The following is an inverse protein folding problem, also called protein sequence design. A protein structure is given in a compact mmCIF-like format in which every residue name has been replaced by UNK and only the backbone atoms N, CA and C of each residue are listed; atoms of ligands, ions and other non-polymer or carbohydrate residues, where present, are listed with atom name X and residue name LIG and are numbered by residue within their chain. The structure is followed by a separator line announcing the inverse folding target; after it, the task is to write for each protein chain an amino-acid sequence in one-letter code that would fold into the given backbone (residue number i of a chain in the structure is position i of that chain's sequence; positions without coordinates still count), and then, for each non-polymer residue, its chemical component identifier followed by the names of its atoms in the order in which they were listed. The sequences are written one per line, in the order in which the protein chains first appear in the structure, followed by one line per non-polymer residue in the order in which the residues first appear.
data_IF_559156550818
#
_entry.id   IF_559156550818
#
_cell.length_a   1.000
_cell.length_b   1.000
_cell.length_c   1.000
_cell.angle_alpha   90.00
_cell.angle_beta   90.00
_cell.angle_gamma   90.00
#
_symmetry.space_group_name_H-M   'P 1'
#
loop_
_entity.id
_entity.type
_entity.pdbx_description
1 polymer ?
#
# COMPACT_ATOMS: atom_id res chain seq x y z
N UNK A 1 -9.68 -27.38 -25.80
CA UNK A 1 -10.84 -26.85 -24.67
C UNK A 1 -10.04 -25.99 -24.11
N UNK A 2 -9.94 -24.41 -24.24
CA UNK A 2 -9.83 -23.78 -23.25
C UNK A 2 -10.68 -23.38 -22.27
N UNK A 3 -10.34 -23.92 -20.76
CA UNK A 3 -11.46 -23.14 -19.94
C UNK A 3 -11.19 -21.42 -20.03
N UNK A 4 -12.61 -21.44 -20.47
CA UNK A 4 -12.73 -19.74 -20.51
C UNK A 4 -12.68 -19.23 -18.93
N UNK A 5 -11.46 -17.98 -18.49
CA UNK A 5 -11.06 -17.53 -17.57
C UNK A 5 -12.57 -16.74 -16.92
N UNK A 6 -13.25 -17.62 -15.92
CA UNK A 6 -14.76 -16.92 -16.10
C UNK A 6 -14.50 -16.09 -14.22
N UNK A 7 -13.39 -15.67 -14.63
CA UNK A 7 -13.30 -14.51 -12.96
C UNK A 7 -13.93 -13.50 -13.47
N UNK A 8 -15.19 -13.22 -12.45
CA UNK A 8 -15.89 -12.42 -12.66
C UNK A 8 -15.47 -10.48 -12.66
N UNK A 9 -15.09 -10.13 -13.78
CA UNK A 9 -14.35 -8.95 -13.82
C UNK A 9 -15.10 -7.67 -13.09
N UNK A 10 -14.62 -7.99 -12.21
CA UNK A 10 -14.77 -6.29 -11.64
C UNK A 10 -14.66 -5.12 -12.12
N UNK A 11 -15.89 -4.53 -12.69
CA UNK A 11 -15.53 -3.13 -13.82
C UNK A 11 -14.90 -1.82 -12.68
N UNK A 12 -13.80 -1.62 -12.84
CA UNK A 12 -12.93 -0.26 -11.99
C UNK A 12 -13.33 0.48 -12.56
N UNK A 13 -14.28 1.21 -11.82
CA UNK A 13 -15.29 2.99 -11.99
C UNK A 13 -13.64 3.43 -11.59
N UNK A 14 -13.34 4.54 -12.47
CA UNK A 14 -12.49 5.80 -12.58
C UNK A 14 -13.16 7.04 -12.25
N UNK A 15 -12.80 7.97 -11.52
CA UNK A 15 -13.21 8.96 -11.15
C UNK A 15 -12.17 9.91 -10.60
N UNK A 16 -12.95 11.38 -10.39
CA UNK A 16 -11.65 12.72 -10.03
C UNK A 16 -12.52 12.93 -8.95
N UNK A 17 -11.61 13.71 -7.88
CA UNK A 17 -12.15 13.72 -6.83
C UNK A 17 -10.89 15.12 -6.55
N UNK A 18 -11.96 16.90 -6.50
CA UNK A 18 -11.18 17.79 -6.13
C UNK A 18 -10.89 18.34 -4.87
N UNK A 19 -9.88 18.88 -4.48
CA UNK A 19 -9.36 18.92 -3.34
C UNK A 19 -9.73 20.24 -2.69
N UNK A 20 -9.84 21.09 -1.86
CA UNK A 20 -10.31 22.40 -1.38
C UNK A 20 -9.16 23.00 -2.11
N UNK A 21 -7.94 22.70 -1.79
CA UNK A 21 -6.36 23.40 -1.92
C UNK A 21 -6.34 23.23 -4.03
N UNK A 22 -7.15 23.03 -4.79
CA UNK A 22 -7.22 22.81 -5.87
C UNK A 22 -6.64 21.96 -6.85
N UNK A 23 -5.96 21.03 -5.78
CA UNK A 23 -5.77 19.46 -6.38
C UNK A 23 -6.42 18.69 -6.73
N UNK A 24 -6.21 17.80 -7.79
CA UNK A 24 -7.21 16.04 -8.53
C UNK A 24 -6.55 15.30 -7.93
N UNK A 25 -7.48 14.45 -6.76
CA UNK A 25 -7.17 12.64 -6.88
C UNK A 25 -7.62 12.08 -7.94
N UNK A 26 -7.72 11.51 -8.89
CA UNK A 26 -7.61 10.09 -9.68
C UNK A 26 -8.07 8.76 -9.07
N UNK A 27 -9.14 8.35 -8.83
CA UNK A 27 -9.69 7.48 -7.61
C UNK A 27 -10.42 6.25 -8.88
N UNK A 28 -9.83 4.93 -7.75
CA UNK A 28 -10.42 4.09 -8.38
C UNK A 28 -11.50 3.19 -7.52
N UNK A 29 -12.65 2.85 -7.71
CA UNK A 29 -13.59 1.76 -6.75
C UNK A 29 -14.27 1.09 -7.74
N UNK A 30 -14.17 -0.36 -7.22
CA UNK A 30 -14.67 -1.64 -7.65
C UNK A 30 -16.33 -1.69 -7.35
N UNK A 31 -17.12 -0.30 -6.81
CA UNK A 31 -18.17 -0.54 -6.23
C UNK A 31 -18.63 -1.41 -5.66
N UNK A 32 -20.25 -2.12 -5.48
CA UNK A 32 -20.38 -2.98 -4.93
C UNK A 32 -20.46 -4.44 -5.47
N UNK A 33 -19.40 -5.55 -4.23
CA UNK A 33 -18.95 -6.84 -4.94
C UNK A 33 -20.23 -7.53 -4.91
N UNK A 34 -21.08 -7.25 -5.61
CA UNK A 34 -22.59 -7.70 -5.84
C UNK A 34 -23.98 -7.58 -5.52
N UNK A 35 -25.03 -8.01 -5.92
CA UNK A 35 -25.79 -7.59 -6.19
C UNK A 35 -26.72 -8.78 -4.97
N UNK A 36 -27.53 -8.18 -3.97
CA UNK A 36 -28.02 -8.94 -2.52
C UNK A 36 -28.56 -10.65 -3.03
N UNK A 37 -28.46 -11.06 -2.79
CA UNK A 37 -28.58 -12.28 -3.09
C UNK A 37 -28.02 -13.50 -4.07
N UNK A 38 -26.80 -13.24 -4.92
CA UNK A 38 -26.25 -13.57 -5.60
C UNK A 38 -25.53 -14.92 -4.47
N UNK A 39 -25.53 -16.17 -4.82
CA UNK A 39 -25.12 -17.50 -3.97
C UNK A 39 -23.21 -16.89 -4.01
N UNK A 40 -23.15 -16.89 -2.41
CA UNK A 40 -21.75 -16.66 -2.35
C UNK A 40 -21.10 -15.24 -1.66
N UNK A 41 -22.69 -14.50 -2.56
CA UNK A 41 -22.18 -13.00 -1.23
C UNK A 41 -22.75 -13.06 -0.26
N UNK A 42 -22.03 -12.09 1.18
CA UNK A 42 -22.14 -11.92 2.30
C UNK A 42 -23.65 -10.87 2.60
N UNK A 43 -24.14 -11.32 3.35
CA UNK A 43 -25.52 -10.34 3.40
C UNK A 43 -24.53 -8.70 4.32
N UNK A 44 -25.20 -8.15 3.72
CA UNK A 44 -25.08 -6.59 4.74
C UNK A 44 -24.17 -5.72 3.70
N UNK A 45 -24.28 -4.88 4.34
CA UNK A 45 -23.59 -2.92 3.45
C UNK A 45 -22.07 -3.92 3.35
N UNK A 46 -21.48 -3.92 2.22
CA UNK A 46 -19.33 -4.51 1.87
C UNK A 46 -18.73 -3.54 2.87
N UNK A 47 -17.52 -3.99 2.90
CA UNK A 47 -16.77 -3.64 3.41
C UNK A 47 -15.80 -2.81 2.45
N UNK A 48 -15.51 -1.72 2.99
CA UNK A 48 -14.69 -1.04 1.67
C UNK A 48 -13.49 -1.02 2.59
N UNK A 49 -12.81 -1.32 1.60
CA UNK A 49 -11.17 -1.40 1.67
C UNK A 49 -10.78 -0.50 1.22
N UNK A 50 -9.93 0.30 1.65
CA UNK A 50 -9.05 0.91 0.60
C UNK A 50 -7.39 1.20 0.72
N UNK A 51 -7.39 0.41 -0.51
CA UNK A 51 -6.04 -0.04 -1.37
C UNK A 51 -4.89 0.98 -1.17
N UNK A 52 -3.89 1.22 -0.50
CA UNK A 52 -2.31 2.23 -1.00
C UNK A 52 -1.86 1.10 -1.54
N UNK A 53 -0.99 1.72 -3.01
CA UNK A 53 -0.41 1.01 -3.49
C UNK A 53 1.46 1.68 -3.12
N UNK A 54 1.91 0.44 -3.70
CA UNK A 54 3.48 0.68 -4.02
C UNK A 54 4.02 1.78 -4.15
N UNK A 55 5.30 1.51 -4.05
CA UNK A 55 6.30 2.67 -4.83
C UNK A 55 7.34 1.48 -5.81
N UNK A 56 7.20 2.24 -7.46
CA UNK A 56 6.66 3.34 -7.76
C UNK A 56 4.98 2.79 -8.50
N UNK A 57 3.84 2.93 -7.71
CA UNK A 57 2.66 2.53 -8.34
C UNK A 57 1.69 3.36 -9.04
N UNK A 58 1.08 3.25 -10.16
CA UNK A 58 -0.71 3.60 -9.62
C UNK A 58 -1.82 3.09 -8.83
N UNK A 59 -2.78 3.98 -8.58
CA UNK A 59 -3.53 3.55 -7.57
C UNK A 59 -4.95 2.51 -7.90
N UNK A 60 -4.43 1.99 -9.19
CA UNK A 60 -5.35 0.96 -9.42
C UNK A 60 -5.08 -0.52 -8.21
N UNK A 61 -6.72 -0.64 -7.74
CA UNK A 61 -6.75 -1.85 -6.58
C UNK A 61 -5.89 -3.05 -7.57
N UNK A 62 -5.60 -4.17 -6.27
CA UNK A 62 -4.66 -5.30 -6.76
C UNK A 62 -5.83 -6.58 -7.49
N UNK A 63 -6.07 -6.92 -8.66
CA UNK A 63 -6.62 -7.54 -9.28
C UNK A 63 -6.74 -9.08 -8.42
N UNK A 64 -5.35 -9.20 -8.38
CA UNK A 64 -5.27 -11.04 -7.63
C UNK A 64 -5.97 -11.04 -6.38
N UNK A 65 -6.24 -9.80 -5.70
CA UNK A 65 -7.64 -10.22 -4.99
C UNK A 65 -9.01 -10.28 -4.97
N UNK A 66 -9.52 -9.49 -6.05
CA UNK A 66 -10.81 -9.53 -6.90
C UNK A 66 -11.41 -11.14 -6.13
N UNK A 67 -11.12 -11.70 -6.59
CA UNK A 67 -11.55 -13.02 -6.73
C UNK A 67 -12.04 -13.37 -4.76
N UNK A 68 -11.18 -12.86 -3.80
CA UNK A 68 -11.48 -12.89 -2.78
C UNK A 68 -12.23 -11.99 -2.07
N UNK A 69 -11.73 -10.70 -2.48
CA UNK A 69 -12.92 -9.42 -2.22
C UNK A 69 -14.44 -9.99 -2.16
N UNK A 70 -14.31 -10.10 -3.52
CA UNK A 70 -15.94 -10.46 -3.59
C UNK A 70 -16.61 -11.92 -2.65
N UNK A 71 -15.91 -12.32 -2.38
CA UNK A 71 -16.33 -13.78 -1.51
C UNK A 71 -16.27 -12.95 -0.43
N UNK A 72 -15.45 -12.32 0.43
CA UNK A 72 -15.70 -11.50 1.49
C UNK A 72 -16.69 -10.76 1.67
N UNK A 73 -17.45 -9.76 0.40
CA UNK A 73 -18.58 -8.74 0.05
C UNK A 73 -17.33 -7.57 0.75
N UNK A 74 -16.14 -7.34 -0.05
CA UNK A 74 -15.39 -6.29 0.00
C UNK A 74 -15.63 -5.62 -1.44
N UNK A 75 -15.43 -4.19 -1.07
CA UNK A 75 -15.36 -3.11 -2.04
C UNK A 75 -13.94 -2.35 -1.98
N UNK A 76 -13.12 -2.78 -3.14
CA UNK A 76 -12.15 -1.83 -3.08
C UNK A 76 -12.15 -0.56 -3.56
N UNK A 77 -11.89 0.32 -2.69
CA UNK A 77 -11.67 1.82 -3.05
C UNK A 77 -9.72 2.37 -2.79
N UNK A 78 -9.24 2.84 -4.03
CA UNK A 78 -8.53 3.43 -3.71
C UNK A 78 -7.84 4.80 -4.91
N UNK A 79 -6.54 5.27 -5.16
CA UNK A 79 -6.15 6.47 -5.49
C UNK A 79 -5.00 6.48 -5.88
N UNK A 80 -4.36 7.23 -6.63
CA UNK A 80 -3.17 7.38 -7.76
C UNK A 80 -2.85 8.58 -6.14
N UNK A 81 -1.55 8.09 -5.60
CA UNK A 81 -0.77 9.03 -4.54
C UNK A 81 -0.53 10.68 -5.41
N UNK A 82 -0.24 11.51 -5.03
CA UNK A 82 -0.07 13.31 -5.78
C UNK A 82 1.01 12.58 -6.39
N UNK A 83 1.28 13.20 -7.88
CA UNK A 83 2.19 12.95 -8.91
C UNK A 83 2.30 11.94 -9.87
N UNK A 84 1.32 10.43 -8.97
CA UNK A 84 1.64 9.55 -9.75
C UNK A 84 -0.15 9.51 -10.26
N UNK A 85 -0.17 9.10 -11.79
CA UNK A 85 -1.37 8.69 -12.51
C UNK A 85 -1.96 10.23 -13.12
N UNK A 86 -2.99 9.80 -12.55
CA UNK A 86 -4.15 11.12 -13.22
C UNK A 86 -4.15 12.36 -11.44
N UNK A 87 -3.26 11.83 -10.98
CA UNK A 87 -2.73 13.18 -9.79
C UNK A 87 -2.25 13.82 -9.74
N UNK A 88 -3.26 15.18 -9.34
CA UNK A 88 -2.07 16.15 -9.10
C UNK A 88 -1.13 16.08 -8.44
N UNK A 89 0.87 16.35 -8.90
CA UNK A 89 1.46 16.16 -8.13
C UNK A 89 1.37 17.60 -6.77
N UNK A 90 1.62 17.17 -5.66
CA UNK A 90 2.07 18.25 -4.69
C UNK A 90 3.56 17.64 -4.00
N UNK A 91 4.52 18.21 -4.37
CA UNK A 91 5.80 18.15 -3.47
C UNK A 91 5.66 18.38 -1.84
N UNK A 92 6.64 17.90 -1.35
CA UNK A 92 6.69 17.83 0.03
C UNK A 92 5.85 17.42 0.92
N UNK A 93 4.90 16.37 0.00
CA UNK A 93 3.83 15.47 0.79
C UNK A 93 4.61 14.83 2.21
N UNK A 94 3.95 14.75 3.20
CA UNK A 94 4.34 13.78 4.19
C UNK A 94 3.63 12.30 4.25
N UNK A 95 4.18 11.28 4.91
CA UNK A 95 3.31 9.78 5.02
C UNK A 95 1.57 10.15 5.53
N UNK A 96 1.61 11.26 6.90
CA UNK A 96 0.27 11.84 7.05
C UNK A 96 -0.72 12.29 6.05
N UNK A 97 0.25 12.72 5.05
CA UNK A 97 -0.60 13.65 3.58
C UNK A 97 -1.47 12.12 2.89
N UNK A 98 -1.49 11.48 3.57
CA UNK A 98 -2.07 10.19 3.03
C UNK A 98 -3.53 10.41 4.00
N UNK A 99 -3.78 10.60 4.74
CA UNK A 99 -5.09 10.38 5.99
C UNK A 99 -6.14 11.31 5.13
N UNK A 100 -5.63 12.99 5.13
CA UNK A 100 -6.29 13.71 4.76
C UNK A 100 -6.49 13.27 2.66
N UNK A 101 -6.05 12.17 2.34
CA UNK A 101 -6.40 12.24 1.20
C UNK A 101 -7.20 10.73 0.79
N UNK A 102 -7.47 10.20 1.89
CA UNK A 102 -8.11 9.18 1.75
C UNK A 102 -9.60 9.53 2.56
N UNK A 103 -9.38 10.64 3.49
CA UNK A 103 -10.92 11.23 4.31
C UNK A 103 -11.53 12.04 2.64
N UNK A 104 -10.85 12.71 2.24
CA UNK A 104 -11.38 13.04 1.05
C UNK A 104 -12.04 12.16 0.13
N UNK A 105 -11.24 11.14 -0.09
CA UNK A 105 -11.75 10.04 -1.31
C UNK A 105 -13.52 9.58 -0.73
N UNK A 106 -13.05 8.52 0.63
CA UNK A 106 -14.18 8.34 1.23
C UNK A 106 -15.14 9.12 1.41
N UNK A 107 -15.18 10.49 1.74
CA UNK A 107 -16.22 11.39 2.01
C UNK A 107 -16.92 11.57 0.38
N UNK A 108 -15.93 11.59 -0.55
CA UNK A 108 -16.25 12.00 -1.60
C UNK A 108 -17.59 10.78 -2.10
N UNK A 109 -17.05 10.12 -2.00
CA UNK A 109 -17.72 8.19 -1.70
C UNK A 109 -19.29 7.94 -0.75
N UNK A 110 -19.24 8.95 0.17
CA UNK A 110 -20.37 8.91 1.35
C UNK A 110 -19.92 7.35 2.37
N UNK A 111 -18.31 7.41 2.43
CA UNK A 111 -18.25 5.94 3.25
C UNK A 111 -17.92 7.03 4.61
N UNK A 112 -18.57 6.09 5.94
CA UNK A 112 -18.56 6.31 6.76
C UNK A 112 -17.16 5.83 7.52
N UNK A 113 -17.15 4.42 7.35
CA UNK A 113 -15.82 4.19 8.10
C UNK A 113 -15.50 3.10 7.23
N UNK A 114 -14.45 2.66 7.10
CA UNK A 114 -13.16 2.15 5.94
C UNK A 114 -12.36 0.81 6.79
N UNK A 115 -12.07 0.18 5.92
CA UNK A 115 -10.45 -0.78 5.97
C UNK A 115 -9.20 -0.04 5.78
N UNK A 116 -8.53 -0.22 6.20
CA UNK A 116 -7.21 0.00 5.17
C UNK A 116 -6.10 -1.38 4.83
N UNK A 117 -5.79 -0.99 3.69
CA UNK A 117 -4.38 -2.05 2.95
C UNK A 117 -3.56 -1.73 2.53
N UNK A 118 -2.10 -2.03 2.53
CA UNK A 118 -1.16 -1.67 1.45
C UNK A 118 -0.26 -2.16 1.54
N UNK A 119 0.41 -2.56 0.38
CA UNK A 119 2.14 -3.41 0.28
C UNK A 119 2.95 -2.24 -0.12
N UNK A 120 4.44 -2.50 0.52
CA UNK A 120 5.25 -1.68 0.09
C UNK A 120 5.09 -0.29 0.61
N UNK A 121 5.50 0.31 -0.08
CA UNK A 121 5.11 2.47 0.17
C UNK A 121 4.14 2.38 0.61
N UNK A 122 3.09 1.74 0.32
CA UNK A 122 1.25 1.51 0.42
C UNK A 122 1.15 1.06 1.78
N UNK A 123 2.20 0.23 2.70
CA UNK A 123 2.12 -0.39 4.14
C UNK A 123 2.23 0.76 4.81
N UNK A 124 3.09 1.47 4.62
CA UNK A 124 3.46 2.36 5.44
C UNK A 124 2.12 3.64 5.05
N UNK A 125 1.78 4.24 4.01
CA UNK A 125 0.90 5.27 3.98
C UNK A 125 -0.65 4.77 4.30
N UNK A 126 -0.63 3.52 4.53
CA UNK A 126 -2.18 2.73 5.70
C UNK A 126 -1.89 2.89 6.52
N UNK A 127 -0.64 2.94 7.39
CA UNK A 127 -0.77 3.66 9.19
C UNK A 127 -1.04 5.03 9.23
N UNK A 128 -0.95 6.04 7.88
CA UNK A 128 -1.35 7.37 8.35
C UNK A 128 -3.18 7.36 8.35
N UNK A 129 -4.10 7.36 7.97
CA UNK A 129 -5.24 7.16 8.12
C UNK A 129 -5.61 6.71 9.48
N UNK A 130 -5.50 5.15 9.60
CA UNK A 130 -5.45 4.52 11.17
C UNK A 130 -5.10 5.33 12.30
N UNK A 131 -3.55 6.02 12.43
CA UNK A 131 -3.27 7.20 13.05
C UNK A 131 -4.17 7.97 13.60
N UNK A 132 -4.75 9.06 12.45
CA UNK A 132 -4.81 10.26 12.42
C UNK A 132 -6.61 10.39 12.15
N UNK A 133 -7.10 9.22 11.52
CA UNK A 133 -8.86 9.17 11.15
C UNK A 133 -9.48 8.18 12.54
N UNK A 134 -9.29 8.23 13.44
CA UNK A 134 -9.59 7.24 14.62
C UNK A 134 -10.27 5.98 14.34
N UNK A 135 -11.52 6.37 14.80
CA UNK A 135 -12.74 5.31 15.01
C UNK A 135 -13.18 5.02 13.28
N UNK A 136 -12.47 5.73 12.14
CA UNK A 136 -13.06 5.67 11.04
C UNK A 136 -12.46 4.49 10.40
N UNK A 137 -11.29 4.00 10.44
CA UNK A 137 -10.20 3.21 10.12
C UNK A 137 -10.74 1.59 11.17
N UNK A 138 -11.23 0.69 10.85
CA UNK A 138 -11.76 -0.47 11.53
C UNK A 138 -10.63 -1.53 11.39
N UNK A 139 -9.53 -1.39 10.64
CA UNK A 139 -8.62 -2.32 10.35
C UNK A 139 -7.49 -2.00 9.64
N UNK A 140 -6.22 -2.36 9.74
CA UNK A 140 -5.40 -2.33 8.65
C UNK A 140 -4.17 -3.80 8.30
N UNK A 141 -3.84 -3.27 7.38
CA UNK A 141 -3.18 -4.53 6.72
C UNK A 141 -2.21 -3.77 6.01
N UNK A 142 -0.82 -3.45 6.99
CA UNK A 142 0.52 -3.38 6.20
C UNK A 142 1.59 -4.55 5.60
N UNK A 143 1.43 -4.71 4.47
CA UNK A 143 2.34 -5.63 3.97
C UNK A 143 3.89 -5.12 3.59
N UNK A 144 4.92 -5.60 4.06
CA UNK A 144 6.41 -5.10 3.80
C UNK A 144 6.54 -3.32 3.90
N UNK A 145 6.03 -2.93 4.92
CA UNK A 145 5.81 -0.82 5.04
C UNK A 145 7.32 -0.64 5.95
N UNK A 146 7.53 0.05 5.32
CA UNK A 146 9.11 0.85 5.66
C UNK A 146 8.56 1.25 7.47
N UNK A 147 9.42 1.54 8.34
CA UNK A 147 9.29 2.13 9.33
C UNK A 147 10.12 3.30 9.63
N UNK A 148 9.54 4.49 9.97
CA UNK A 148 9.90 5.27 10.34
C UNK A 148 11.08 5.37 10.33
N UNK A 149 12.10 6.48 9.62
CA UNK A 149 13.40 6.74 9.67
C UNK A 149 13.41 7.29 10.85
N UNK A 150 15.06 7.26 11.86
CA UNK A 150 15.15 7.45 12.70
C UNK A 150 14.56 6.84 13.81
N UNK A 151 13.60 5.56 13.70
CA UNK A 151 12.95 4.57 14.66
C UNK A 151 14.14 4.12 15.62
N UNK A 152 13.56 4.50 16.83
CA UNK A 152 14.56 4.20 18.36
C UNK A 152 14.91 2.82 18.33
N UNK A 153 15.85 2.22 18.17
CA UNK A 153 16.60 0.63 18.30
C UNK A 153 16.50 -0.42 16.57
N UNK A 154 16.01 0.75 15.64
CA UNK A 154 15.71 0.11 14.21
C UNK A 154 17.42 0.71 13.44
N UNK A 155 18.49 -0.14 13.16
CA UNK A 155 18.97 0.33 12.22
C UNK A 155 18.33 0.02 10.74
N UNK A 156 17.91 1.20 10.07
CA UNK A 156 17.09 1.62 8.99
C UNK A 156 17.25 0.89 7.55
N UNK A 157 18.64 0.52 7.61
CA UNK A 157 19.66 0.33 5.96
C UNK A 157 19.26 -0.83 6.28
N UNK A 158 20.10 -1.61 7.68
CA UNK A 158 20.03 -2.55 7.58
C UNK A 158 19.15 -3.85 6.87
N UNK A 159 20.46 -5.05 6.29
CA UNK A 159 19.89 -6.00 5.37
C UNK A 159 19.33 -5.37 4.05
N UNK A 160 19.02 -3.98 3.44
CA UNK A 160 18.71 -3.69 2.51
C UNK A 160 19.64 -3.86 1.72
N UNK A 161 19.14 -4.39 0.10
CA UNK A 161 20.13 -4.37 -1.08
C UNK A 161 20.73 -3.34 -1.03
N UNK A 162 22.11 -3.10 -1.50
CA UNK A 162 22.96 -1.82 -1.71
C UNK A 162 22.28 -0.63 -2.33
N UNK A 163 21.67 -1.35 -3.69
CA UNK A 163 21.02 -0.19 -4.54
C UNK A 163 19.65 0.66 -3.98
N UNK A 164 18.84 -0.22 -3.27
CA UNK A 164 17.53 0.39 -2.40
C UNK A 164 18.46 1.19 -1.21
N UNK A 165 18.78 1.04 -0.79
CA UNK A 165 20.01 1.66 0.71
C UNK A 165 20.44 3.07 0.29
N UNK A 166 20.96 2.42 -1.06
CA UNK A 166 21.53 3.88 -1.88
C UNK A 166 20.91 5.22 -2.02
N UNK A 167 19.48 4.38 -2.77
CA UNK A 167 18.64 5.41 -3.44
C UNK A 167 18.14 5.95 -1.96
N UNK A 168 17.46 5.39 -0.56
CA UNK A 168 16.95 5.97 0.21
C UNK A 168 17.93 6.79 0.97
N UNK A 169 19.17 6.36 1.10
CA UNK A 169 20.01 7.63 1.35
C UNK A 169 20.33 8.44 0.92
N UNK A 170 20.07 8.63 -0.54
CA UNK A 170 19.96 9.51 -1.31
C UNK A 170 19.28 10.67 -0.86
N UNK A 171 17.86 10.26 -0.89
CA UNK A 171 16.64 10.53 -0.19
C UNK A 171 17.02 11.69 1.17
N UNK A 172 17.74 10.65 2.17
CA UNK A 172 17.72 11.56 3.30
C UNK A 172 18.94 12.24 3.19
N UNK A 173 19.82 12.55 2.17
CA UNK A 173 20.26 13.96 2.40
C UNK A 173 20.47 15.08 1.33
N UNK A 174 18.23 14.46 0.84
CA UNK A 174 17.46 15.86 0.49
C UNK A 174 17.38 15.69 -0.82
N UNK A 175 16.72 16.30 -0.98
CA UNK A 175 15.81 16.18 -2.88
C UNK A 175 16.60 16.28 -3.75
N UNK A 176 17.61 17.69 -3.52
CA UNK A 176 18.76 17.55 -4.83
C UNK A 176 19.53 16.39 -5.08
N UNK A 177 19.64 15.55 -3.85
CA UNK A 177 20.86 14.35 -3.82
C UNK A 177 19.73 13.07 -4.35
N UNK A 178 18.55 13.33 -4.04
CA UNK A 178 17.94 12.04 -4.34
C UNK A 178 17.82 12.50 -5.91
N UNK A 179 17.16 13.49 -6.73
CA UNK A 179 17.08 13.41 -8.56
C UNK A 179 18.58 13.56 -8.79
N UNK A 180 19.48 13.74 -8.07
CA UNK A 180 21.11 13.18 -8.97
C UNK A 180 21.23 12.05 -8.97
N UNK A 181 20.62 11.09 -7.77
CA UNK A 181 20.84 9.07 -7.88
C UNK A 181 19.70 9.32 -8.85
N UNK A 182 18.71 9.77 -9.00
CA UNK A 182 17.26 9.00 -9.81
C UNK A 182 17.74 9.53 -11.41
N UNK A 183 18.73 10.56 -11.76
CA UNK A 183 19.32 10.95 -13.25
C UNK A 183 20.63 10.17 -13.14
N UNK A 184 21.34 9.06 -12.78
CA UNK A 184 22.27 8.53 -12.82
C UNK A 184 21.81 6.89 -13.08
N UNK A 185 23.05 6.27 -13.44
CA UNK A 185 22.59 4.80 -13.89
C UNK A 185 22.40 3.98 -12.67
N UNK A 186 23.13 4.38 -11.43
CA UNK A 186 22.34 4.12 -10.12
C UNK A 186 21.24 3.38 -9.68
N UNK A 187 19.63 4.67 -10.44
CA UNK A 187 19.06 4.10 -10.31
C UNK A 187 18.43 2.78 -11.13
N UNK A 188 19.23 2.17 -12.28
CA UNK A 188 18.31 0.81 -13.04
C UNK A 188 19.22 -0.04 -11.95
N UNK A 189 19.79 -0.04 -11.16
CA UNK A 189 20.69 -1.21 -10.44
C UNK A 189 20.09 -2.24 -9.34
N UNK A 190 20.25 -3.09 -9.55
CA UNK A 190 19.18 -4.56 -9.02
C UNK A 190 19.00 -4.05 -7.19
N UNK A 191 18.10 -3.88 -6.98
CA UNK A 191 17.33 -3.29 -5.60
C UNK A 191 17.11 -4.48 -4.85
N UNK A 192 17.25 -5.65 -5.24
CA UNK A 192 17.41 -6.78 -4.25
C UNK A 192 16.05 -7.94 -3.92
N UNK A 193 15.23 -7.96 -5.22
CA UNK A 193 14.13 -9.23 -5.43
C UNK A 193 15.01 -10.25 -5.08
N UNK A 194 14.53 -12.01 -4.87
CA UNK A 194 14.82 -13.01 -4.49
C UNK A 194 14.00 -14.09 -5.23
N UNK A 195 14.65 -15.17 -5.59
CA UNK A 195 14.02 -16.40 -6.32
C UNK A 195 12.65 -16.17 -6.11
N UNK A 196 12.18 -16.04 -4.84
CA UNK A 196 10.58 -16.18 -4.70
C UNK A 196 10.14 -15.05 -4.76
N UNK A 197 10.77 -14.24 -5.29
CA UNK A 197 9.60 -12.72 -6.21
C UNK A 197 9.77 -12.96 -7.43
N UNK A 198 10.92 -13.58 -8.00
CA UNK A 198 10.41 -14.25 -9.45
C UNK A 198 10.06 -14.93 -10.05
N UNK A 199 9.67 -15.75 -9.04
CA UNK A 199 8.52 -16.05 -9.09
C UNK A 199 6.89 -15.75 -8.59
N UNK A 200 6.90 -15.48 -7.74
CA UNK A 200 5.50 -14.39 -7.91
C UNK A 200 5.03 -13.62 -8.75
N UNK A 201 6.42 -12.98 -9.37
CA UNK A 201 6.01 -12.01 -10.81
C UNK A 201 5.74 -13.24 -11.89
N UNK A 202 6.26 -14.58 -12.06
CA UNK A 202 5.42 -14.78 -13.02
C UNK A 202 4.37 -15.42 -12.84
N UNK A 203 4.04 -15.60 -11.69
CA UNK A 203 2.35 -15.96 -11.16
C UNK A 203 1.52 -14.42 -11.28
N UNK A 204 -0.18 -14.62 -10.54
CA UNK A 204 -0.81 -13.84 -10.13
C UNK A 204 -0.24 -11.92 -10.27
N UNK A 205 1.31 -12.49 -9.34
CA UNK A 205 1.44 -10.79 -8.83
C UNK A 205 2.24 -10.44 -10.08
N UNK A 206 2.59 -10.68 -11.15
CA UNK A 206 3.01 -9.94 -12.58
C UNK A 206 1.84 -8.70 -13.06
N UNK A 207 0.89 -8.78 -11.90
CA UNK A 207 0.26 -7.54 -12.41
C UNK A 207 0.76 -6.40 -12.04
N UNK A 208 1.53 -6.62 -11.31
CA UNK A 208 2.76 -5.30 -11.06
C UNK A 208 3.36 -4.80 -12.23
N UNK A 209 3.48 -5.50 -13.14
CA UNK A 209 3.67 -5.10 -14.45
C UNK A 209 2.70 -3.72 -14.80
N UNK A 210 1.10 -4.10 -14.58
CA UNK A 210 0.34 -2.98 -15.47
C UNK A 210 0.21 -1.75 -14.27
N UNK A 211 0.97 -1.59 -13.35
CA UNK A 211 0.89 -0.39 -12.47
C UNK A 211 2.40 0.18 -12.20
N UNK A 212 3.26 -0.26 -12.18
CA UNK A 212 4.76 0.15 -12.45
C UNK A 212 4.95 0.91 -13.63
N UNK A 213 4.51 0.52 -14.45
CA UNK A 213 4.97 1.19 -16.33
C UNK A 213 4.32 2.80 -16.16
N UNK A 214 2.81 2.24 -15.81
CA UNK A 214 2.27 3.79 -15.82
C UNK A 214 2.44 4.60 -14.92
N UNK A 215 2.85 4.25 -13.80
CA UNK A 215 3.70 5.22 -12.58
C UNK A 215 4.90 5.80 -13.33
N UNK A 216 5.50 5.40 -13.46
CA UNK A 216 7.30 6.14 -14.38
C UNK A 216 6.82 6.89 -15.65
N UNK A 217 5.51 6.68 -16.32
CA UNK A 217 5.22 7.11 -17.74
C UNK A 217 5.57 8.51 -17.83
N UNK A 218 5.36 9.72 -16.33
CA UNK A 218 5.68 11.06 -16.31
C UNK A 218 7.06 11.08 -15.65
N UNK A 219 8.32 10.25 -15.57
CA UNK A 219 9.42 10.25 -14.69
C UNK A 219 9.48 9.78 -13.30
N UNK A 220 10.44 9.88 -12.45
CA UNK A 220 10.44 10.08 -11.19
C UNK A 220 10.29 11.13 -10.32
N UNK A 221 9.37 11.60 -10.50
CA UNK A 221 9.27 12.63 -9.41
C UNK A 221 8.47 12.48 -8.25
N UNK A 222 6.95 12.03 -8.73
CA UNK A 222 6.52 11.18 -7.39
C UNK A 222 7.31 9.94 -6.75
N UNK A 223 8.23 9.15 -7.19
CA UNK A 223 8.71 8.17 -6.35
C UNK A 223 9.83 8.93 -5.63
N UNK A 224 10.54 10.32 -6.25
CA UNK A 224 11.35 11.54 -5.41
C UNK A 224 10.58 11.63 -4.08
N UNK A 225 9.37 11.94 -4.31
CA UNK A 225 8.65 12.43 -3.15
C UNK A 225 8.34 11.39 -2.34
N UNK A 226 7.95 10.03 -2.77
CA UNK A 226 7.86 9.07 -2.00
C UNK A 226 8.76 8.84 -1.19
N UNK A 227 9.72 8.81 -1.52
CA UNK A 227 11.08 8.11 -0.85
C UNK A 227 11.11 9.54 0.54
N UNK A 228 11.45 10.87 -0.03
CA UNK A 228 11.65 11.86 0.72
C UNK A 228 10.73 11.76 2.14
N UNK A 229 9.39 11.41 1.62
CA UNK A 229 8.78 11.55 2.86
C UNK A 229 9.09 9.75 3.57
N UNK A 230 9.23 9.44 3.52
CA UNK A 230 9.75 7.75 4.11
C UNK A 230 10.72 8.29 5.33
N UNK A 231 11.82 9.66 4.66
CA UNK A 231 13.02 9.34 5.47
C UNK A 231 12.69 10.35 6.47
N UNK A 232 11.86 11.13 6.04
CA UNK A 232 11.14 12.84 6.73
C UNK A 232 10.59 12.14 7.96
N UNK A 233 10.04 13.16 8.68
CA UNK A 233 8.78 12.84 10.04
C UNK A 233 7.17 12.40 9.24
N UNK A 234 7.03 11.68 9.68
CA UNK A 234 6.06 10.77 9.06
C UNK A 234 4.72 11.87 9.46
N UNK A 235 4.62 12.62 10.92
CA UNK A 235 3.48 13.82 11.55
C UNK A 235 2.60 13.12 11.65
N UNK A 236 3.24 11.64 12.60
CA UNK A 236 2.12 11.06 13.42
C UNK A 236 3.14 9.59 14.04
N UNK A 237 2.93 9.24 15.15
CA UNK A 237 3.06 8.00 15.81
C UNK A 237 2.42 6.69 15.50
N UNK A 238 3.15 5.75 15.17
CA UNK A 238 2.75 4.31 14.79
C UNK A 238 1.66 3.79 16.23
N UNK A 239 2.05 4.33 17.53
CA UNK A 239 2.02 3.81 18.95
C UNK A 239 0.42 4.70 19.19
N UNK A 240 0.31 5.55 18.43
CA UNK A 240 -1.05 6.30 18.13
C UNK A 240 -2.45 5.58 17.54
N UNK A 241 -2.34 4.53 16.94
CA UNK A 241 -2.92 3.35 16.10
C UNK A 241 -3.34 2.78 16.75
N UNK A 242 -5.14 3.05 16.87
CA UNK A 242 -5.88 2.44 17.62
C UNK A 242 -6.87 1.31 17.02
N UNK A 243 -6.61 1.37 16.01
CA UNK A 243 -7.09 -0.05 15.23
C UNK A 243 -6.73 -1.12 15.26
N UNK A 244 -7.21 -2.34 15.00
CA UNK A 244 -6.69 -3.98 14.70
C UNK A 244 -5.98 -3.56 13.94
N UNK A 245 -4.03 -4.06 13.89
CA UNK A 245 -3.40 -3.73 12.80
C UNK A 245 -2.78 -5.41 13.01
N UNK A 246 -2.48 -5.74 11.19
CA UNK A 246 -1.77 -6.86 10.90
C UNK A 246 -0.84 -6.27 10.23
N UNK A 247 0.23 -6.43 10.65
CA UNK A 247 1.74 -6.35 9.86
C UNK A 247 2.59 -7.96 9.40
N UNK A 248 2.31 -7.71 7.87
CA UNK A 248 3.04 -9.33 7.37
C UNK A 248 4.40 -8.78 6.91
N UNK A 249 5.12 -9.46 6.70
CA UNK A 249 6.75 -9.17 6.51
C UNK A 249 7.35 -10.71 5.75
N UNK A 250 8.15 -10.37 4.42
CA UNK A 250 8.91 -11.16 3.88
C UNK A 250 10.14 -11.33 5.09
N UNK A 251 10.25 -12.68 5.28
CA UNK A 251 12.13 -12.67 5.93
C UNK A 251 13.20 -12.67 5.28
N UNK A 252 12.75 -12.86 3.69
CA UNK A 252 14.07 -12.92 3.02
C UNK A 252 13.72 -11.68 1.98
N UNK A 253 12.92 -10.42 2.89
CA UNK A 253 13.09 -9.08 2.20
C UNK A 253 14.33 -8.77 2.12
N UNK A 254 14.69 -8.18 0.92
CA UNK A 254 16.15 -7.23 0.93
C UNK A 254 15.87 -6.24 0.89
N UNK A 255 14.46 -5.27 0.05
CA UNK A 255 14.01 -3.93 -0.24
C UNK A 255 13.57 -3.60 1.21
N UNK A 256 12.68 -3.95 1.56
CA UNK A 256 12.03 -3.62 3.05
C UNK A 256 12.19 -5.14 4.17
N UNK A 257 13.15 -4.36 4.34
CA UNK A 257 13.95 -6.03 5.72
C UNK A 257 12.71 -6.08 6.76
N UNK A 258 12.83 -7.71 7.11
CA UNK A 258 12.12 -7.61 8.28
C UNK A 258 11.81 -6.94 9.51
N UNK A 259 13.11 -6.71 9.79
CA UNK A 259 13.30 -5.36 11.23
C UNK A 259 12.37 -4.70 10.83
N UNK A 260 11.84 -3.67 9.61
CA UNK A 260 10.81 -3.03 9.39
C UNK A 260 9.70 -3.01 10.62
N UNK A 261 8.87 -4.12 9.69
CA UNK A 261 7.62 -5.10 10.05
C UNK A 261 8.10 -5.83 11.62
N UNK A 262 8.66 -6.24 12.31
CA UNK A 262 9.10 -6.38 13.83
C UNK A 262 8.83 -5.16 14.33
N UNK A 263 9.45 -4.08 14.10
CA UNK A 263 9.84 -2.87 14.75
C UNK A 263 8.64 -2.19 14.49
N UNK A 264 7.26 -2.19 13.66
CA UNK A 264 6.14 -1.49 13.77
C UNK A 264 5.16 -2.60 14.19
N UNK A 265 5.26 -3.89 14.46
CA UNK A 265 4.64 -4.43 15.30
C UNK A 265 4.99 -4.54 16.70
N UNK A 266 5.90 -4.17 17.08
CA UNK A 266 6.51 -3.80 18.68
C UNK A 266 5.42 -2.35 19.11
N UNK A 267 5.97 -1.22 17.68
CA UNK A 267 5.31 0.10 18.46
C UNK A 267 3.77 0.45 18.08
N UNK A 268 3.02 -0.81 17.02
CA UNK A 268 1.55 -0.40 17.17
C UNK A 268 1.41 -1.18 18.03
N UNK A 269 -0.17 -0.84 19.05
CA UNK A 269 -0.05 -1.37 20.68
C UNK A 269 -1.33 -3.27 20.24
N UNK A 270 -1.82 -2.59 19.17
CA UNK A 270 -2.91 -4.15 19.19
C UNK A 270 -2.54 -4.52 17.38
N UNK A 271 -1.13 -4.87 17.85
CA UNK A 271 -0.52 -5.31 16.21
C UNK A 271 -0.30 -6.69 16.06
N UNK A 272 -0.82 -7.71 15.35
CA UNK A 272 -0.39 -9.06 15.18
C UNK A 272 0.75 -8.84 13.89
N UNK A 273 1.93 -10.03 14.13
CA UNK A 273 3.41 -10.16 12.86
C UNK A 273 2.96 -11.43 12.49
N UNK A 274 2.70 -10.80 11.29
CA UNK A 274 3.10 -12.28 10.10
C UNK A 274 4.02 -12.31 9.68
N UNK A 275 4.92 -13.35 10.04
CA UNK A 275 6.55 -13.51 9.27
C UNK A 275 6.80 -14.19 8.17
N UNK A 276 6.90 -14.20 6.89
CA UNK A 276 6.67 -15.74 5.70
C UNK A 276 8.82 -15.83 6.26
N UNK A 277 9.05 -16.59 6.52
CA UNK A 277 10.86 -17.06 6.84
C UNK A 277 11.17 -16.72 5.76
N UNK A 278 10.52 -17.94 4.22
CA UNK A 278 11.54 -17.81 2.67
C UNK A 278 10.77 -16.49 1.97
N UNK A 279 9.87 -15.78 1.99
CA UNK A 279 9.39 -15.35 1.37
C UNK A 279 9.96 -13.50 0.86
N UNK A 280 10.25 -13.07 -0.27
CA UNK A 280 10.92 -11.50 -0.16
C UNK A 280 9.64 -10.54 0.10
N UNK A 281 10.02 -9.63 -1.21
CA UNK A 281 9.10 -8.27 -0.87
C UNK A 281 7.82 -8.90 -1.71
N UNK A 282 7.58 -9.36 -2.71
CA UNK A 282 6.37 -9.49 -3.58
C UNK A 282 6.03 -11.05 -2.98
N UNK A 283 6.67 -12.07 -2.44
CA UNK A 283 6.22 -13.37 -2.94
C UNK A 283 5.58 -13.27 -1.34
N UNK A 284 5.81 -12.65 -0.63
CA UNK A 284 4.80 -12.79 1.23
C UNK A 284 3.63 -11.60 0.89
N UNK A 285 3.43 -11.80 -0.80
CA UNK A 285 1.68 -11.45 -0.86
C UNK A 285 1.11 -12.90 -1.37
N UNK A 286 2.11 -13.77 -1.19
CA UNK A 286 1.18 -15.29 -1.57
C UNK A 286 0.10 -15.13 -0.22
N UNK A 287 0.50 -14.66 0.67
CA UNK A 287 -0.50 -14.86 2.02
C UNK A 287 -1.48 -13.29 1.91
N UNK A 288 -1.67 -12.77 1.07
CA UNK A 288 -2.56 -11.78 0.78
C UNK A 288 -3.99 -12.26 1.15
N UNK A 289 -4.66 -12.76 1.02
CA UNK A 289 -5.88 -13.45 1.08
C UNK A 289 -6.23 -13.62 2.19
N UNK A 290 -5.74 -14.40 3.04
CA UNK A 290 -5.82 -14.70 4.27
C UNK A 290 -5.85 -13.48 5.04
N UNK A 291 -4.86 -12.46 4.57
CA UNK A 291 -4.40 -11.48 5.74
C UNK A 291 -5.71 -10.32 4.98
N UNK A 292 -6.36 -10.57 3.81
CA UNK A 292 -7.55 -9.85 3.87
C UNK A 292 -9.17 -10.42 4.40
N UNK A 293 -8.98 -11.58 4.43
CA UNK A 293 -9.47 -12.47 5.72
C UNK A 293 -9.84 -12.27 6.88
N UNK A 294 -8.70 -11.97 7.34
CA UNK A 294 -8.13 -10.89 8.85
C UNK A 294 -8.85 -9.77 8.91
N UNK A 295 -8.57 -8.75 7.84
CA UNK A 295 -8.87 -7.55 7.80
C UNK A 295 -10.31 -7.41 8.15
N UNK A 296 -11.02 -8.49 7.10
CA UNK A 296 -12.54 -8.69 7.30
C UNK A 296 -13.17 -9.11 8.54
N UNK A 297 -12.60 -9.71 8.93
CA UNK A 297 -12.79 -10.46 10.74
C UNK A 297 -12.97 -9.08 11.68
N UNK A 298 -11.61 -8.57 11.43
CA UNK A 298 -11.16 -7.85 12.57
C UNK A 298 -12.17 -6.10 12.50
N UNK A 299 -12.68 -5.55 11.23
CA UNK A 299 -13.51 -4.77 10.99
C UNK A 299 -14.86 -5.26 11.12
N UNK A 300 -15.33 -6.19 11.04
CA UNK A 300 -16.89 -6.59 11.30
C UNK A 300 -16.93 -6.72 12.79
N UNK A 301 -15.53 -7.35 13.57
CA UNK A 301 -15.68 -7.72 15.17
C UNK A 301 -15.67 -6.43 15.91
N UNK A 302 -15.34 -5.53 15.12
CA UNK A 302 -15.20 -3.59 16.00
C UNK A 302 -16.65 -3.48 16.08
#
# INVERSE_FOLDING_TARGET
MSDADDTPTHAVTESEVDLRDGHVLHVYDTGDPGTPGTPGTPEGEPLVVVWHHGTPNIGAPPRPLFAAAARLGIRWVSYDRPGYGGSTARPDRSVASAARDVAAVVDHLGVGSFAVMGHSGGGTHALAPAALLGSRVLGVVSVSGVAPYGAAGLDFFAGMAPAGAASLRAAAAGRAAKEAHEASPAADADIGFVDADEAAFAGPWGWFGSVVGPALAAGPAALIDDDLAYVSDWGFDPGDIAAPTLVVHGGADRIVPASHGEWLASAIPDADLWLQPLDGHISVLSTAEEALTWLSRAARGS
#
